data_IF_506797774750
#
_entry.id   IF_506797774750
#
_cell.length_a   1.000
_cell.length_b   1.000
_cell.length_c   1.000
_cell.angle_alpha   90.00
_cell.angle_beta   90.00
_cell.angle_gamma   90.00
#
_symmetry.space_group_name_H-M   'P 1'
#
loop_
_entity.id
_entity.type
_entity.pdbx_description
1 polymer ?
#
# COMPACT_ATOMS: atom_id res chain seq x y z
N UNK A 1 21.34 8.12 -18.41
CA UNK A 1 19.84 7.90 -18.76
C UNK A 1 19.60 8.78 -17.83
N UNK A 2 18.31 9.92 -17.80
CA UNK A 2 17.85 10.25 -16.94
C UNK A 2 16.32 9.73 -16.59
N UNK A 3 15.83 9.63 -15.76
CA UNK A 3 14.40 9.02 -15.32
C UNK A 3 13.46 10.40 -15.64
N UNK A 4 12.67 10.54 -16.25
CA UNK A 4 11.41 11.73 -16.10
C UNK A 4 9.76 11.36 -15.64
N UNK A 5 9.13 12.71 -15.38
CA UNK A 5 8.21 12.43 -15.00
C UNK A 5 7.13 11.75 -15.73
N UNK A 6 7.14 11.06 -16.98
CA UNK A 6 5.95 10.44 -17.40
C UNK A 6 6.51 9.24 -16.91
N UNK A 7 7.63 8.64 -17.25
CA UNK A 7 7.68 7.06 -16.81
C UNK A 7 7.40 6.84 -15.06
N UNK A 8 7.39 8.35 -14.34
CA UNK A 8 7.59 8.26 -13.18
C UNK A 8 5.95 7.67 -12.75
N UNK A 9 4.96 8.50 -13.55
CA UNK A 9 3.85 8.28 -13.43
C UNK A 9 3.08 6.71 -14.43
N UNK A 10 4.05 6.43 -15.52
CA UNK A 10 3.71 5.29 -15.97
C UNK A 10 3.89 3.78 -14.65
N UNK A 11 4.97 4.29 -14.25
CA UNK A 11 5.35 3.20 -12.86
C UNK A 11 4.45 3.24 -11.81
N UNK A 12 3.82 3.85 -11.33
CA UNK A 12 3.28 3.99 -10.92
C UNK A 12 1.39 3.43 -10.97
N UNK A 13 1.17 3.46 -12.26
CA UNK A 13 0.13 2.29 -12.99
C UNK A 13 0.28 1.21 -12.81
N UNK A 14 1.99 1.00 -13.45
CA UNK A 14 2.21 -0.16 -13.50
C UNK A 14 1.93 -0.89 -12.38
N UNK A 15 2.45 -0.41 -11.02
CA UNK A 15 1.91 -0.56 -9.34
C UNK A 15 0.64 -0.61 -9.37
N UNK A 16 -0.42 -0.04 -9.23
CA UNK A 16 -1.47 -0.03 -9.33
C UNK A 16 -2.01 -1.36 -9.82
N UNK A 17 -1.66 -1.77 -10.78
CA UNK A 17 -1.97 -3.23 -11.80
C UNK A 17 -1.41 -4.52 -11.32
N UNK A 18 -0.10 -4.00 -10.75
CA UNK A 18 0.36 -5.64 -9.94
C UNK A 18 0.11 -6.00 -8.69
N UNK A 19 0.03 -4.97 -8.09
CA UNK A 19 -1.05 -4.80 -6.44
C UNK A 19 -2.67 -5.54 -6.73
N UNK A 20 -2.92 -5.17 -8.01
CA UNK A 20 -4.52 -5.83 -7.79
C UNK A 20 -4.36 -6.94 -8.44
N UNK A 21 -3.90 -7.45 -9.38
CA UNK A 21 -3.48 -8.70 -10.01
C UNK A 21 -2.88 -10.01 -9.31
N UNK A 22 -2.02 -9.03 -7.85
CA UNK A 22 -1.37 -10.24 -7.26
C UNK A 22 -1.90 -10.08 -5.80
N UNK A 23 -3.24 -9.32 -5.60
CA UNK A 23 -3.35 -8.86 -4.40
C UNK A 23 -3.51 -10.27 -3.79
N UNK A 24 -4.60 -11.14 -3.81
CA UNK A 24 -4.39 -12.62 -3.45
C UNK A 24 -3.39 -13.65 -2.88
N UNK A 25 -2.33 -13.53 -3.98
CA UNK A 25 -1.10 -14.21 -3.80
C UNK A 25 -0.08 -13.47 -2.51
N UNK A 26 -0.27 -12.21 -2.56
CA UNK A 26 0.53 -11.20 -1.38
C UNK A 26 -0.07 -12.00 -0.34
N UNK A 27 -1.25 -11.78 0.05
CA UNK A 27 -2.31 -12.36 0.87
C UNK A 27 -2.14 -13.63 1.31
N UNK A 28 -1.51 -14.64 0.31
CA UNK A 28 -1.53 -16.17 0.68
C UNK A 28 0.04 -16.31 1.35
N UNK A 29 0.91 -15.26 0.54
CA UNK A 29 2.35 -15.29 1.87
C UNK A 29 2.26 -15.08 2.73
N UNK A 30 1.94 -13.57 3.30
CA UNK A 30 1.78 -13.23 4.35
C UNK A 30 0.67 -13.34 5.27
N UNK A 31 0.04 -14.91 4.32
CA UNK A 31 -0.98 -15.70 5.57
C UNK A 31 -0.05 -16.32 6.41
N UNK A 32 0.78 -16.56 5.99
CA UNK A 32 2.19 -17.98 6.34
C UNK A 32 3.09 -17.44 7.10
N UNK A 33 3.41 -16.20 7.48
CA UNK A 33 3.83 -15.75 8.81
C UNK A 33 3.91 -14.39 9.05
N UNK A 34 2.18 -14.16 8.85
CA UNK A 34 1.88 -12.82 9.42
C UNK A 34 0.25 -12.82 9.56
N UNK A 35 -0.46 -11.61 8.99
CA UNK A 35 -1.58 -11.33 9.62
C UNK A 35 -2.99 -11.50 8.53
N UNK A 36 -2.23 -11.99 7.05
CA UNK A 36 -3.10 -11.58 5.94
C UNK A 36 -3.34 -11.17 5.41
N UNK A 37 -3.54 -10.03 5.63
CA UNK A 37 -3.78 -8.24 4.96
C UNK A 37 -2.83 -7.66 4.01
N UNK A 38 -1.75 -8.11 3.80
CA UNK A 38 -1.03 -7.26 3.15
C UNK A 38 -1.06 -6.93 1.16
N UNK A 39 -1.14 -7.96 0.92
CA UNK A 39 -2.11 -7.99 -0.68
C UNK A 39 -3.31 -7.05 -0.16
N UNK A 40 -4.11 -7.05 0.17
CA UNK A 40 -5.50 -6.07 0.70
C UNK A 40 -4.91 -4.77 0.77
N UNK A 41 -4.10 -4.66 1.60
CA UNK A 41 -3.49 -3.43 2.05
C UNK A 41 -3.05 -2.92 0.81
N UNK A 42 -1.81 -3.06 -0.05
CA UNK A 42 -0.96 -2.93 -0.99
C UNK A 42 -2.00 -2.52 -2.14
N UNK A 43 -3.10 -3.57 -2.14
CA UNK A 43 -4.27 -3.27 -3.39
C UNK A 43 -5.39 -2.10 -3.69
N UNK A 44 -5.59 -1.99 -1.78
CA UNK A 44 -6.26 -0.65 -1.59
C UNK A 44 -5.56 0.72 -1.80
N UNK A 45 -4.43 0.79 -1.07
CA UNK A 45 -3.59 1.98 -1.21
C UNK A 45 -3.16 2.23 -2.64
N UNK A 46 -2.73 1.43 -3.19
CA UNK A 46 -2.49 1.78 -5.03
C UNK A 46 -3.48 2.20 -5.72
N UNK A 47 -4.86 1.78 -5.39
CA UNK A 47 -5.71 1.97 -6.36
C UNK A 47 -6.37 3.07 -5.80
N UNK A 48 -6.35 4.04 -4.52
CA UNK A 48 -6.19 5.25 -4.78
C UNK A 48 -5.15 5.94 -4.97
N UNK A 49 -4.02 5.92 -4.90
CA UNK A 49 -3.26 6.80 -5.83
C UNK A 49 -3.10 6.73 -6.91
N UNK A 50 -3.64 5.48 -8.14
CA UNK A 50 -4.24 5.38 -9.34
C UNK A 50 -5.60 6.68 -9.69
N UNK A 51 -6.47 6.48 -8.86
CA UNK A 51 -7.24 7.37 -8.80
C UNK A 51 -6.81 8.83 -8.42
N UNK A 52 -6.29 9.29 -8.00
CA UNK A 52 -5.36 10.48 -7.38
C UNK A 52 -4.63 11.12 -8.71
N UNK A 53 -3.36 10.25 -9.45
CA UNK A 53 -2.56 10.32 -10.42
C UNK A 53 -3.24 11.31 -11.76
N UNK A 54 -4.47 11.13 -12.88
CA UNK A 54 -4.90 12.09 -13.10
C UNK A 54 -4.82 13.43 -12.87
N UNK A 55 -4.87 13.37 -11.60
CA UNK A 55 -5.04 15.25 -11.31
C UNK A 55 -3.51 15.68 -10.96
N UNK A 56 -2.57 14.52 -10.72
CA UNK A 56 -1.34 15.23 -10.03
C UNK A 56 -0.11 14.78 -11.20
N UNK A 57 -0.41 14.45 -12.28
CA UNK A 57 0.36 14.00 -13.33
C UNK A 57 1.50 15.35 -13.89
N UNK A 58 1.07 16.40 -14.17
CA UNK A 58 1.14 17.49 -14.56
C UNK A 58 2.29 18.66 -13.50
N UNK A 59 2.53 17.82 -12.17
CA UNK A 59 3.25 18.40 -11.31
C UNK A 59 4.41 17.89 -11.20
N UNK A 60 5.61 18.25 -10.43
CA UNK A 60 7.01 17.83 -10.57
C UNK A 60 7.14 16.68 -10.13
N UNK A 61 8.16 16.07 -10.16
CA UNK A 61 8.35 14.46 -9.43
C UNK A 61 8.26 14.37 -8.18
N UNK A 62 8.65 15.28 -7.77
CA UNK A 62 8.44 15.99 -5.94
C UNK A 62 6.76 15.84 -5.17
N UNK A 63 6.47 16.55 -5.80
CA UNK A 63 4.77 16.53 -5.93
C UNK A 63 4.40 15.46 -5.73
N UNK A 64 4.53 14.80 -6.62
CA UNK A 64 3.76 13.68 -7.54
C UNK A 64 4.21 12.33 -6.48
N UNK A 65 5.32 11.98 -6.14
CA UNK A 65 5.90 11.24 -4.82
C UNK A 65 5.32 11.42 -3.83
N UNK A 66 5.57 12.82 -3.45
CA UNK A 66 4.82 13.17 -1.88
C UNK A 66 3.54 12.84 -1.59
N UNK A 67 2.47 13.28 -2.79
CA UNK A 67 1.12 12.84 -2.68
C UNK A 67 0.59 11.50 -3.09
N UNK A 68 1.39 10.23 -3.69
CA UNK A 68 1.46 9.30 -3.53
C UNK A 68 1.56 8.21 -2.27
N UNK A 69 3.04 9.49 -1.46
CA UNK A 69 3.20 8.47 -0.03
C UNK A 69 2.35 9.01 1.07
N UNK A 70 2.12 10.39 1.00
CA UNK A 70 0.78 10.58 1.64
C UNK A 70 -0.47 9.51 1.31
N UNK A 71 -0.65 9.54 -0.16
CA UNK A 71 -1.82 8.57 0.39
C UNK A 71 -1.98 7.25 0.28
N UNK A 72 -0.24 6.72 0.75
CA UNK A 72 -0.11 5.17 1.06
C UNK A 72 -0.19 5.27 2.50
N UNK A 73 -0.18 6.08 3.14
CA UNK A 73 0.56 6.47 4.99
C UNK A 73 -1.02 6.88 5.37
N UNK A 74 -2.13 7.18 4.26
CA UNK A 74 -3.81 7.29 4.93
C UNK A 74 -4.12 6.32 4.62
N UNK A 75 -4.03 5.36 3.76
CA UNK A 75 -4.94 4.24 3.21
C UNK A 75 -4.55 3.08 3.79
N UNK A 76 -3.08 2.55 3.65
CA UNK A 76 -2.91 1.33 4.57
C UNK A 76 -2.65 1.62 5.88
N UNK A 77 -3.75 1.19 7.00
CA UNK A 77 -4.05 0.87 7.84
C UNK A 77 -3.55 -0.87 8.15
N UNK A 78 -2.77 -1.45 8.70
CA UNK A 78 -2.04 -1.11 10.00
C UNK A 78 -0.28 -1.21 9.90
N UNK A 79 -0.10 -0.53 10.95
CA UNK A 79 1.27 -0.87 11.40
C UNK A 79 1.25 -2.32 12.01
N UNK A 80 2.37 -3.07 11.40
CA UNK A 80 2.81 -4.29 11.87
C UNK A 80 2.91 -4.38 13.44
N UNK A 81 1.48 -3.93 14.08
CA UNK A 81 1.88 -3.73 15.55
C UNK A 81 0.35 -3.63 16.34
N UNK A 82 -0.41 -4.57 15.69
CA UNK A 82 -1.35 -5.31 17.20
C UNK A 82 -1.19 -6.45 17.27
N UNK A 83 -0.07 -6.93 17.87
CA UNK A 83 -0.01 -7.78 18.88
C UNK A 83 -1.08 -7.48 19.97
N UNK A 84 -2.01 -7.97 19.67
CA UNK A 84 -3.40 -8.70 20.38
C UNK A 84 -2.52 -9.72 21.09
N UNK A 85 -1.79 -9.17 22.25
CA UNK A 85 -1.84 -9.96 23.33
C UNK A 85 -2.71 -11.17 23.49
N UNK A 86 -2.09 -12.38 24.17
CA UNK A 86 -3.87 -13.22 24.18
C UNK A 86 -4.37 -12.88 25.61
N UNK A 87 -5.53 -12.47 25.82
CA UNK A 87 -6.28 -11.85 26.72
C UNK A 87 -6.61 -13.10 27.74
N UNK A 88 -5.25 -13.81 27.99
CA UNK A 88 -5.25 -15.20 29.11
C UNK A 88 -4.54 -14.73 29.90
N UNK A 89 -4.85 -13.65 30.59
CA UNK A 89 -4.09 -13.33 32.14
C UNK A 89 -5.30 -12.68 32.77
N UNK A 90 -6.18 -13.37 33.46
CA UNK A 90 -7.33 -13.07 34.14
C UNK A 90 -7.05 -13.20 35.42
N UNK A 91 -7.02 -12.71 36.69
CA UNK A 91 -6.43 -13.50 38.08
C UNK A 91 -7.42 -13.99 38.15
N UNK A 92 -7.49 -15.57 38.90
CA UNK A 92 -8.33 -16.23 39.53
C UNK A 92 -7.95 -15.48 40.89
N UNK A 93 -9.43 -15.07 41.20
CA UNK A 93 -10.07 -15.16 42.58
C UNK A 93 -9.93 -16.65 42.48
#
# INVERSE_FOLDING_TARGET
MSLNRTQIVDWLYHCGDIFTKESDFLTGLDKEIGDADHGLNMHRGFSKVVEKLPSIADKDIGFILKNTGMTLLSTSAAPAARCSAPSSFAPRR
#
